data_IF_306084187020
#
_entry.id   IF_306084187020
#
_cell.length_a   1.000
_cell.length_b   1.000
_cell.length_c   1.000
_cell.angle_alpha   90.00
_cell.angle_beta   90.00
_cell.angle_gamma   90.00
#
_symmetry.space_group_name_H-M   'P 1'
#
loop_
_entity.id
_entity.type
_entity.pdbx_description
1 polymer ?
#
# COMPACT_ATOMS: atom_id res chain seq x y z
N UNK A 1 16.30 -14.07 3.43
CA UNK A 1 15.42 -15.00 3.28
C UNK A 1 15.08 -15.78 4.47
N UNK A 2 16.22 -15.86 5.81
CA UNK A 2 15.38 -16.76 6.94
C UNK A 2 14.24 -15.71 7.48
N UNK A 3 14.12 -14.09 7.28
CA UNK A 3 13.26 -13.69 8.24
C UNK A 3 11.90 -14.09 7.19
N UNK A 4 11.90 -14.11 5.82
CA UNK A 4 10.61 -14.37 5.19
C UNK A 4 10.52 -16.02 5.20
N UNK A 5 11.52 -16.88 5.62
CA UNK A 5 11.18 -18.16 5.68
C UNK A 5 9.98 -18.03 7.03
N UNK A 6 10.72 -17.59 8.38
CA UNK A 6 10.24 -16.96 9.41
C UNK A 6 9.14 -17.03 9.39
N UNK A 7 8.35 -16.18 8.94
CA UNK A 7 7.50 -15.04 8.83
C UNK A 7 6.29 -16.37 8.12
N UNK A 8 6.78 -16.64 7.04
CA UNK A 8 5.55 -17.69 6.29
C UNK A 8 5.53 -19.05 6.73
N UNK A 9 6.05 -19.30 7.53
CA UNK A 9 5.92 -20.45 8.63
C UNK A 9 4.65 -20.36 9.82
N UNK A 10 5.27 -18.96 10.53
CA UNK A 10 4.18 -18.37 11.06
C UNK A 10 2.69 -18.42 10.83
N UNK A 11 2.34 -17.86 9.55
CA UNK A 11 1.54 -17.64 9.11
C UNK A 11 0.92 -19.20 8.36
N UNK A 12 1.34 -19.68 7.76
CA UNK A 12 1.31 -21.30 7.53
C UNK A 12 0.52 -21.83 8.69
N UNK A 13 1.33 -21.94 9.67
CA UNK A 13 0.96 -22.45 11.19
C UNK A 13 -0.13 -21.88 11.75
N UNK A 14 -0.26 -20.77 11.74
CA UNK A 14 -1.54 -19.94 11.94
C UNK A 14 -3.05 -20.11 11.11
N UNK A 15 -2.54 -20.45 10.27
CA UNK A 15 -4.12 -20.55 8.97
C UNK A 15 -4.47 -21.89 9.38
N UNK A 16 -3.27 -22.92 9.17
CA UNK A 16 -3.27 -24.54 8.87
C UNK A 16 -3.50 -25.34 10.48
N UNK A 17 -3.32 -24.52 11.30
CA UNK A 17 -3.49 -25.48 12.32
C UNK A 17 -2.35 -25.47 12.92
N UNK A 18 -1.89 -26.71 14.28
CA UNK A 18 -1.19 -26.91 14.68
C UNK A 18 -0.82 -28.36 14.46
N UNK A 19 -1.89 -29.33 14.32
CA UNK A 19 -1.65 -30.56 13.97
C UNK A 19 -2.15 -30.76 12.12
N UNK A 20 -0.81 -30.66 11.34
CA UNK A 20 -0.62 -31.19 10.06
C UNK A 20 -0.66 -32.06 9.97
N UNK A 21 -2.06 -32.97 9.53
CA UNK A 21 -1.89 -34.18 8.88
C UNK A 21 -1.07 -34.06 7.01
N UNK A 22 -2.06 -32.68 6.63
CA UNK A 22 -1.19 -32.57 5.10
C UNK A 22 -0.48 -31.19 5.06
N UNK A 23 0.12 -30.87 4.26
CA UNK A 23 1.50 -29.93 3.81
C UNK A 23 0.33 -29.14 3.09
N UNK A 24 -0.05 -27.64 3.31
CA UNK A 24 -0.87 -26.89 2.25
C UNK A 24 -0.12 -26.46 1.04
N UNK A 25 -1.00 -26.01 0.02
CA UNK A 25 -0.74 -24.91 -1.40
C UNK A 25 -0.93 -23.66 -0.57
N UNK A 26 0.16 -23.10 -0.90
CA UNK A 26 -0.02 -21.20 -0.62
C UNK A 26 0.05 -20.59 -1.95
N UNK A 27 -0.53 -19.35 -1.66
CA UNK A 27 -0.46 -18.09 -2.86
C UNK A 27 0.59 -17.13 -2.22
N UNK A 28 1.12 -16.73 -2.53
CA UNK A 28 1.88 -15.38 -1.85
C UNK A 28 2.24 -14.33 -3.48
N UNK A 29 1.42 -13.27 -2.56
CA UNK A 29 1.69 -12.58 -3.64
C UNK A 29 2.93 -11.41 -3.51
N UNK A 30 3.08 -10.98 -4.67
CA UNK A 30 4.59 -10.30 -4.96
C UNK A 30 4.90 -9.27 -5.92
N UNK A 31 5.24 -8.28 -5.64
CA UNK A 31 5.51 -6.93 -6.57
C UNK A 31 5.56 -7.45 -7.92
N UNK A 32 5.30 -6.81 -9.07
CA UNK A 32 5.48 -6.83 -10.57
C UNK A 32 6.48 -6.51 -10.68
N UNK A 33 7.60 -6.09 -10.38
CA UNK A 33 8.84 -5.76 -10.58
C UNK A 33 9.96 -6.70 -10.29
N UNK A 34 9.46 -7.78 -9.91
CA UNK A 34 10.18 -8.99 -9.32
C UNK A 34 10.91 -9.69 -10.24
N UNK A 35 12.40 -9.98 -9.86
CA UNK A 35 13.07 -10.67 -11.03
C UNK A 35 12.89 -12.33 -11.07
N UNK A 36 13.02 -13.37 -12.00
CA UNK A 36 13.43 -14.60 -11.82
C UNK A 36 13.81 -15.23 -10.74
N UNK A 37 15.00 -14.57 -10.59
CA UNK A 37 15.38 -14.51 -8.71
C UNK A 37 14.79 -14.75 -7.70
N UNK A 38 14.66 -13.47 -7.39
CA UNK A 38 13.54 -13.11 -6.31
C UNK A 38 12.52 -13.91 -5.92
N UNK A 39 11.63 -14.30 -7.59
CA UNK A 39 10.20 -15.22 -7.45
C UNK A 39 10.88 -16.68 -6.96
N UNK A 40 11.88 -17.07 -7.40
CA UNK A 40 12.38 -18.54 -7.29
C UNK A 40 12.58 -18.42 -5.78
N UNK A 41 13.33 -17.68 -5.19
CA UNK A 41 14.05 -17.67 -3.72
C UNK A 41 12.20 -17.47 -2.55
N UNK A 42 11.35 -16.80 -2.74
CA UNK A 42 10.14 -16.54 -2.43
C UNK A 42 9.32 -18.12 -2.56
N UNK A 43 9.53 -18.87 -3.86
CA UNK A 43 8.49 -20.08 -3.78
C UNK A 43 9.88 -21.20 -2.93
N UNK A 44 11.06 -21.36 -2.83
CA UNK A 44 12.02 -22.19 -2.02
C UNK A 44 11.66 -21.84 -0.40
N UNK A 45 11.30 -20.36 -0.04
CA UNK A 45 11.16 -20.10 1.44
C UNK A 45 9.98 -20.65 1.73
N UNK A 46 8.76 -20.58 0.65
CA UNK A 46 7.90 -20.99 1.25
C UNK A 46 7.56 -22.73 1.09
N UNK A 47 8.60 -23.38 0.34
CA UNK A 47 8.74 -25.06 0.42
C UNK A 47 9.53 -24.71 1.89
N UNK A 48 10.09 -24.25 2.04
CA UNK A 48 11.46 -24.37 3.41
C UNK A 48 10.29 -24.06 4.67
N UNK A 49 9.13 -23.14 4.37
CA UNK A 49 8.27 -22.79 5.47
C UNK A 49 7.59 -24.18 5.89
N UNK A 50 7.30 -24.58 4.94
CA UNK A 50 6.45 -25.79 4.82
C UNK A 50 5.34 -26.40 4.25
N UNK A 51 5.62 -25.91 3.07
CA UNK A 51 4.24 -25.67 2.28
C UNK A 51 4.27 -27.04 1.29
N UNK A 52 3.64 -27.33 0.65
CA UNK A 52 3.28 -28.45 -0.28
C UNK A 52 3.83 -27.71 -1.76
N UNK A 53 3.22 -26.83 -2.39
CA UNK A 53 3.52 -26.03 -3.17
C UNK A 53 2.76 -24.44 -2.97
N UNK A 54 3.98 -23.89 -3.59
CA UNK A 54 3.70 -22.49 -3.49
C UNK A 54 3.18 -21.86 -5.20
N UNK A 55 2.23 -21.07 -4.88
CA UNK A 55 2.03 -20.10 -6.27
C UNK A 55 1.76 -18.66 -6.01
N UNK A 56 2.90 -17.92 -6.93
CA UNK A 56 2.98 -16.71 -7.04
C UNK A 56 1.39 -16.24 -7.99
N UNK A 57 1.37 -14.40 -7.34
CA UNK A 57 0.23 -14.18 -8.16
C UNK A 57 0.67 -12.28 -7.70
N UNK A 58 0.74 -11.52 -8.83
CA UNK A 58 1.02 -10.59 -8.62
C UNK A 58 0.02 -9.48 -7.70
N UNK A 59 0.93 -8.89 -6.87
CA UNK A 59 0.19 -7.89 -5.64
C UNK A 59 -1.17 -7.46 -6.21
N UNK A 60 -1.23 -6.40 -7.64
CA UNK A 60 -2.45 -5.73 -8.28
C UNK A 60 -3.18 -6.51 -8.30
N UNK A 61 -2.91 -7.61 -9.13
CA UNK A 61 -3.87 -8.83 -9.40
C UNK A 61 -4.52 -9.12 -8.12
N UNK A 62 -3.96 -9.60 -7.23
CA UNK A 62 -4.67 -9.69 -6.15
C UNK A 62 -5.90 -9.07 -5.20
N UNK A 63 -5.10 -7.80 -5.36
CA UNK A 63 -5.84 -6.38 -4.78
C UNK A 63 -7.10 -6.27 -5.86
N UNK A 64 -7.02 -6.60 -6.74
CA UNK A 64 -8.45 -6.19 -8.11
C UNK A 64 -8.81 -7.72 -7.81
N UNK A 65 -8.76 -8.80 -7.33
CA UNK A 65 -9.46 -9.83 -7.31
C UNK A 65 -10.36 -9.94 -5.65
N UNK A 66 -9.60 -9.33 -4.56
CA UNK A 66 -9.90 -9.24 -3.49
C UNK A 66 -10.93 -7.44 -3.38
N UNK A 67 -10.75 -6.51 -4.19
CA UNK A 67 -11.50 -5.37 -4.73
C UNK A 67 -12.75 -5.94 -4.97
N UNK A 68 -13.24 -7.06 -5.84
CA UNK A 68 -14.03 -7.56 -6.75
C UNK A 68 -14.33 -6.89 -8.20
N UNK A 69 -13.07 -6.12 -8.52
CA UNK A 69 -12.58 -5.90 -9.90
C UNK A 69 -13.50 -6.66 -10.91
N UNK A 70 -14.63 -6.32 -11.99
CA UNK A 70 -14.85 -7.31 -13.28
C UNK A 70 -13.24 -7.49 -13.82
N UNK A 71 -12.50 -7.77 -13.85
CA UNK A 71 -10.45 -8.12 -14.57
C UNK A 71 -10.90 -8.91 -15.63
N UNK A 72 -12.55 -9.75 -15.73
CA UNK A 72 -12.44 -11.02 -16.55
C UNK A 72 -13.12 -10.03 -17.97
N UNK A 73 -13.49 -9.16 -18.09
CA UNK A 73 -13.46 -8.04 -19.25
C UNK A 73 -12.37 -7.93 -20.21
N UNK A 74 -12.62 -7.93 -21.45
CA UNK A 74 -11.89 -7.36 -22.43
C UNK A 74 -11.42 -5.34 -21.69
N UNK A 75 -11.89 -5.05 -21.02
CA UNK A 75 -11.94 -3.71 -20.86
C UNK A 75 -11.07 -3.42 -19.85
N UNK A 76 -9.93 -2.42 -20.04
CA UNK A 76 -9.33 -2.12 -19.26
C UNK A 76 -9.29 -1.52 -17.74
N UNK A 77 -8.47 -2.32 -16.69
CA UNK A 77 -9.23 -1.68 -15.50
C UNK A 77 -7.20 -1.49 -14.74
N UNK A 78 -7.36 -0.44 -14.38
CA UNK A 78 -6.41 0.47 -13.60
C UNK A 78 -6.28 0.14 -12.03
N UNK A 79 -5.53 -0.80 -11.17
CA UNK A 79 -5.34 -0.73 -9.86
C UNK A 79 -4.03 0.02 -9.24
N UNK A 80 -4.43 0.39 -8.16
CA UNK A 80 -3.06 1.10 -7.56
C UNK A 80 -3.26 1.11 -6.07
N UNK A 81 -2.28 -0.10 -6.05
CA UNK A 81 -2.28 -0.84 -4.88
C UNK A 81 -0.90 -0.06 -4.22
N UNK A 82 -1.41 0.80 -3.09
CA UNK A 82 -0.59 1.25 -2.09
C UNK A 82 -0.24 0.43 -0.44
N UNK A 83 0.83 0.54 -0.48
CA UNK A 83 1.44 -0.70 0.50
C UNK A 83 2.07 0.34 1.67
N UNK A 84 2.59 -0.13 2.32
CA UNK A 84 3.19 0.79 3.45
C UNK A 84 4.57 1.15 3.24
N UNK A 85 5.45 0.26 2.15
CA UNK A 85 6.44 0.52 1.28
C UNK A 85 6.40 0.68 -0.17
N UNK A 86 6.03 0.04 -0.77
CA UNK A 86 5.62 0.22 -2.21
C UNK A 86 3.86 0.73 -2.55
N UNK A 87 4.17 1.58 -3.48
CA UNK A 87 2.81 1.32 -4.59
C UNK A 87 2.98 0.60 -5.70
N UNK A 88 2.39 -0.20 -5.77
CA UNK A 88 2.05 -1.25 -7.29
C UNK A 88 0.92 -0.56 -8.14
N UNK A 89 1.47 -0.50 -9.54
CA UNK A 89 0.30 -0.17 -10.50
C UNK A 89 -0.02 -0.34 -11.54
N UNK A 90 -1.30 -1.22 -11.96
CA UNK A 90 -1.34 -2.34 -13.07
C UNK A 90 -2.45 -1.98 -13.76
N UNK A 91 -2.17 -1.89 -15.12
CA UNK A 91 -3.50 -2.45 -15.90
C UNK A 91 -3.96 -3.39 -16.30
N UNK A 92 -5.22 -3.94 -16.07
CA UNK A 92 -5.58 -5.51 -15.96
C UNK A 92 -6.79 -6.11 -17.21
N UNK A 93 -6.34 -6.48 -17.61
CA UNK A 93 -7.72 -7.14 -18.83
C UNK A 93 -7.48 -8.50 -18.96
N UNK A 94 -9.04 -9.01 -19.20
CA UNK A 94 -8.62 -10.12 -19.51
C UNK A 94 -8.09 -11.23 -18.30
N UNK A 95 -8.22 -11.03 -16.89
CA UNK A 95 -7.61 -11.56 -15.40
C UNK A 95 -5.84 -11.73 -15.83
N UNK A 96 -5.54 -10.87 -16.91
CA UNK A 96 -4.18 -10.61 -16.47
C UNK A 96 -3.19 -9.03 -15.99
N UNK A 97 -2.22 -8.75 -16.10
CA UNK A 97 -2.12 -7.86 -16.27
C UNK A 97 -1.44 -7.66 -17.60
N UNK A 98 -1.83 -6.86 -18.46
CA UNK A 98 -1.67 -5.77 -19.72
C UNK A 98 0.04 -5.54 -19.78
N UNK A 99 0.91 -6.39 -21.02
CA UNK A 99 2.14 -6.08 -21.57
C UNK A 99 2.37 -4.59 -21.00
N UNK A 100 3.27 -4.56 -20.23
CA UNK A 100 4.53 -3.06 -19.98
C UNK A 100 3.59 -1.70 -19.64
N UNK A 101 2.50 -2.44 -18.96
CA UNK A 101 1.62 -1.33 -18.45
C UNK A 101 1.22 -1.89 -16.93
N UNK A 102 2.95 -2.04 -16.13
CA UNK A 102 2.63 -2.01 -14.60
C UNK A 102 4.13 -1.38 -14.38
N UNK A 103 3.94 -0.58 -12.86
CA UNK A 103 4.83 0.04 -12.54
C UNK A 103 5.30 -0.01 -10.93
N UNK A 104 6.40 -0.10 -10.39
CA UNK A 104 6.38 -0.51 -8.82
C UNK A 104 7.36 0.79 -8.11
N UNK A 105 6.58 1.39 -7.06
CA UNK A 105 7.78 2.47 -6.79
C UNK A 105 7.47 2.56 -5.41
N UNK A 106 8.93 2.52 -4.83
CA UNK A 106 9.45 2.70 -3.21
C UNK A 106 8.95 3.97 -2.84
N UNK A 107 7.20 4.06 -3.12
CA UNK A 107 7.14 5.17 -2.00
C UNK A 107 5.93 4.51 -1.15
N UNK A 108 5.35 4.55 -0.10
CA UNK A 108 4.05 4.19 0.20
C UNK A 108 3.76 4.89 1.66
N UNK A 109 2.80 4.30 2.42
CA UNK A 109 2.21 4.39 3.13
C UNK A 109 3.57 5.15 4.65
N UNK A 110 4.45 4.46 4.81
CA UNK A 110 5.66 4.43 5.29
C UNK A 110 6.49 6.17 5.12
N UNK A 111 6.59 6.52 3.66
CA UNK A 111 7.11 7.60 3.26
C UNK A 111 6.51 8.88 3.50
N UNK A 112 5.40 8.63 3.20
CA UNK A 112 3.97 9.25 3.74
C UNK A 112 3.88 9.57 5.56
N UNK A 113 4.41 9.16 6.45
CA UNK A 113 4.90 8.94 7.77
C UNK A 113 5.87 9.90 7.89
N UNK A 114 6.82 9.82 7.63
CA UNK A 114 8.38 10.47 7.20
C UNK A 114 8.54 11.75 7.11
N UNK A 115 7.48 11.66 6.05
CA UNK A 115 7.15 13.51 5.84
C UNK A 115 6.39 14.12 6.70
N UNK A 116 5.54 13.66 7.21
CA UNK A 116 4.67 14.37 8.14
C UNK A 116 5.32 14.61 9.52
N UNK A 117 6.39 13.15 10.43
CA UNK A 117 7.28 13.56 11.01
C UNK A 117 8.21 14.59 10.82
N UNK A 118 8.84 14.54 9.84
CA UNK A 118 9.87 15.74 9.21
C UNK A 118 9.09 17.10 8.98
N UNK A 119 8.29 17.20 8.78
CA UNK A 119 7.15 18.50 8.62
C UNK A 119 6.58 18.96 10.21
N UNK A 120 6.62 18.04 11.33
CA UNK A 120 6.52 18.65 12.36
C UNK A 120 7.43 18.74 13.18
N UNK A 121 8.60 17.92 12.71
CA UNK A 121 10.13 18.16 13.86
C UNK A 121 10.49 19.54 13.30
N UNK A 122 10.09 20.15 11.87
CA UNK A 122 11.06 21.18 11.15
C UNK A 122 10.12 22.30 11.86
N UNK A 123 8.68 22.00 11.95
CA UNK A 123 7.61 23.60 12.05
C UNK A 123 7.88 23.69 13.42
N UNK A 124 8.03 22.54 14.21
CA UNK A 124 6.84 22.80 15.55
C UNK A 124 8.85 22.46 16.97
N UNK A 125 9.71 22.20 16.15
CA UNK A 125 10.73 21.57 16.91
C UNK A 125 10.58 20.13 17.83
N UNK A 126 9.10 19.69 17.28
CA UNK A 126 8.46 18.20 17.99
C UNK A 126 9.01 16.92 17.41
N UNK A 127 9.54 16.26 18.41
CA UNK A 127 9.80 15.01 17.73
C UNK A 127 8.35 14.09 18.33
N UNK A 128 7.58 13.67 17.14
CA UNK A 128 6.59 12.56 16.84
C UNK A 128 7.00 11.03 16.81
N UNK A 129 6.15 10.11 17.47
CA UNK A 129 6.98 8.70 16.93
C UNK A 129 6.20 8.13 15.90
N UNK A 130 6.57 7.26 15.21
CA UNK A 130 5.71 6.34 13.94
C UNK A 130 4.24 6.17 14.11
N UNK A 131 3.74 5.92 15.23
CA UNK A 131 2.53 5.27 15.50
C UNK A 131 1.32 6.86 15.69
N UNK A 132 2.30 7.87 15.99
CA UNK A 132 1.25 9.42 15.91
C UNK A 132 1.30 9.91 14.95
N UNK A 133 2.55 9.58 13.75
CA UNK A 133 2.09 9.99 12.13
C UNK A 133 1.37 9.50 11.51
N UNK A 134 1.37 8.08 11.70
CA UNK A 134 0.19 7.04 10.65
C UNK A 134 -1.17 7.47 11.46
N UNK A 135 -1.56 8.00 12.87
CA UNK A 135 -2.65 8.59 13.10
C UNK A 135 -2.80 9.92 12.87
N UNK A 136 -1.93 10.55 12.49
CA UNK A 136 -1.79 11.83 11.77
C UNK A 136 -2.66 11.56 10.48
N UNK A 137 -1.68 10.42 9.45
CA UNK A 137 -2.14 10.09 8.06
C UNK A 137 -3.68 9.99 8.47
N UNK A 138 -3.93 9.07 9.40
CA UNK A 138 -5.11 8.11 8.74
C UNK A 138 -6.56 9.38 9.61
N UNK A 139 -6.26 10.02 9.89
CA UNK A 139 -7.45 10.80 10.61
C UNK A 139 -7.63 12.07 9.89
N UNK A 140 -6.43 12.89 9.76
CA UNK A 140 -6.55 14.40 8.94
C UNK A 140 -5.74 14.31 7.89
N UNK A 141 -4.84 13.36 7.89
CA UNK A 141 -4.37 13.46 5.75
C UNK A 141 -5.20 13.00 4.89
N UNK A 142 -4.88 14.44 3.96
CA UNK A 142 -5.76 14.18 3.26
C UNK A 142 -4.59 14.71 1.17
N UNK A 143 -5.00 14.42 0.02
CA UNK A 143 -4.16 14.82 -0.96
C UNK A 143 -4.80 16.12 -1.35
N UNK A 144 -5.56 16.61 -0.83
CA UNK A 144 -6.51 17.73 -0.95
C UNK A 144 -6.88 18.59 -0.36
N UNK A 145 -6.79 19.73 0.32
CA UNK A 145 -7.33 20.84 0.98
C UNK A 145 -9.30 20.44 1.56
N UNK A 146 -9.40 20.34 2.77
CA UNK A 146 -10.54 19.94 3.50
C UNK A 146 -11.33 21.41 3.68
N UNK A 147 -12.42 21.26 3.55
CA UNK A 147 -12.83 22.37 3.54
C UNK A 147 -14.67 21.93 4.33
N UNK A 148 -14.84 22.20 5.67
CA UNK A 148 -13.29 22.59 7.02
C UNK A 148 -12.68 22.00 6.67
N UNK A 149 -11.14 23.10 7.28
CA UNK A 149 -9.96 22.13 7.84
C UNK A 149 -10.90 21.37 9.26
N UNK A 150 -9.87 20.17 9.03
CA UNK A 150 -9.55 19.44 10.24
C UNK A 150 -8.67 19.67 11.10
N UNK A 151 -8.72 19.73 12.53
CA UNK A 151 -7.00 19.56 12.96
C UNK A 151 -7.62 18.27 14.46
N UNK A 152 -6.53 17.95 14.82
CA UNK A 152 -5.69 17.18 15.54
C UNK A 152 -4.80 18.10 16.59
N UNK A 153 -5.16 17.04 17.68
CA UNK A 153 -3.84 17.38 19.16
C UNK A 153 -2.91 16.48 18.78
N UNK A 154 -1.40 16.73 18.53
CA UNK A 154 -0.41 15.52 18.45
C UNK A 154 0.62 16.51 19.91
N UNK A 155 0.89 15.08 20.35
CA UNK A 155 1.89 15.00 21.87
C UNK A 155 2.92 14.34 20.85
N UNK A 156 4.50 15.13 21.37
CA UNK A 156 5.89 14.60 21.51
C UNK A 156 6.72 15.19 22.34
N UNK A 157 8.52 15.04 22.15
CA UNK A 157 8.97 15.61 22.58
C UNK A 157 9.83 16.83 22.34
N UNK A 158 9.58 17.99 22.73
CA UNK A 158 10.50 19.52 22.63
C UNK A 158 12.07 18.90 22.14
N UNK A 159 12.67 19.17 21.15
CA UNK A 159 13.83 19.09 21.45
C UNK A 159 14.58 20.06 21.88
N UNK A 160 14.50 21.47 22.51
CA UNK A 160 14.93 22.07 22.67
C UNK A 160 14.89 22.11 24.07
N UNK A 161 13.71 21.80 24.97
CA UNK A 161 13.38 21.52 26.18
C UNK A 161 13.55 20.14 26.92
N UNK A 162 13.40 19.00 25.68
CA UNK A 162 13.57 17.85 26.06
C UNK A 162 12.28 17.07 26.56
N UNK A 163 11.40 18.22 27.17
CA UNK A 163 9.95 17.70 27.84
C UNK A 163 9.01 17.31 26.79
N UNK A 164 8.08 16.65 27.16
CA UNK A 164 6.93 16.66 26.45
C UNK A 164 6.33 17.62 26.71
N UNK A 165 5.55 17.60 25.11
CA UNK A 165 4.78 18.95 24.27
C UNK A 165 3.65 18.38 23.44
N UNK A 166 2.34 19.25 23.69
CA UNK A 166 1.13 19.21 22.59
C UNK A 166 1.43 20.34 21.95
N UNK A 167 1.17 20.18 20.50
CA UNK A 167 0.72 20.68 19.60
C UNK A 167 -0.45 20.57 18.87
N UNK A 168 -1.23 21.67 18.30
CA UNK A 168 -2.32 21.20 17.16
C UNK A 168 -2.02 21.90 16.08
N UNK A 169 -1.77 20.82 15.16
CA UNK A 169 -1.74 20.98 13.94
C UNK A 169 -3.17 20.63 12.99
N UNK A 170 -3.58 21.30 11.73
CA UNK A 170 -4.46 21.35 10.52
C UNK A 170 -3.51 20.13 9.49
N UNK A 171 -5.16 19.82 9.19
CA UNK A 171 -5.04 18.74 7.70
C UNK A 171 -4.42 19.81 6.53
N UNK A 172 -4.68 20.94 6.55
CA UNK A 172 -3.84 21.49 5.23
C UNK A 172 -2.52 21.58 5.40
N UNK A 173 -1.99 21.64 6.63
CA UNK A 173 -0.22 21.17 7.11
C UNK A 173 0.35 20.01 6.92
N UNK A 174 -0.64 18.87 7.07
CA UNK A 174 -0.37 17.39 6.73
C UNK A 174 -0.51 17.54 5.29
N UNK A 175 -1.32 18.08 4.49
CA UNK A 175 -1.67 17.95 2.73
C UNK A 175 -0.23 18.50 2.34
N UNK A 176 0.47 20.24 2.87
CA UNK A 176 1.80 20.20 2.70
C UNK A 176 2.88 19.62 2.87
N UNK A 177 2.48 18.57 3.78
CA UNK A 177 3.93 18.00 4.37
C UNK A 177 3.89 16.81 3.53
N UNK A 178 2.75 15.98 2.67
CA UNK A 178 2.69 15.00 2.00
C UNK A 178 2.23 15.03 0.87
N UNK A 179 3.05 16.22 0.07
CA UNK A 179 2.30 16.73 -1.63
C UNK A 179 3.86 16.01 -2.18
N UNK A 180 5.10 16.30 -1.79
CA UNK A 180 6.22 15.31 -2.30
C UNK A 180 6.16 13.84 -2.57
N UNK A 181 5.68 12.88 -2.00
CA UNK A 181 5.63 11.12 -2.03
C UNK A 181 4.19 11.18 -2.49
N UNK A 182 2.97 12.42 -2.65
CA UNK A 182 1.73 12.06 -3.38
C UNK A 182 1.57 12.41 -4.83
N UNK A 183 2.87 13.46 -4.91
CA UNK A 183 3.65 13.70 -6.68
C UNK A 183 3.78 12.57 -6.87
N UNK A 184 4.93 11.85 -6.45
CA UNK A 184 5.60 10.75 -6.85
C UNK A 184 4.60 9.49 -7.19
N UNK A 185 3.52 9.51 -6.32
CA UNK A 185 2.62 8.68 -6.41
C UNK A 185 1.42 8.58 -7.75
N UNK A 186 1.47 9.98 -7.94
CA UNK A 186 0.35 10.39 -9.03
C UNK A 186 1.73 10.42 -10.52
N UNK A 187 2.69 10.78 -10.30
CA UNK A 187 3.84 10.66 -11.52
C UNK A 187 3.59 9.55 -12.05
N UNK A 188 4.14 8.36 -11.39
CA UNK A 188 4.08 6.69 -11.65
C UNK A 188 2.69 5.99 -12.03
N UNK A 189 1.50 6.90 -11.82
CA UNK A 189 0.06 6.39 -12.37
C UNK A 189 0.67 7.15 -13.66
N UNK A 190 0.60 7.96 -13.92
CA UNK A 190 0.80 8.90 -15.07
C UNK A 190 1.48 8.05 -16.28
N UNK A 191 2.69 7.45 -16.05
CA UNK A 191 3.56 6.76 -16.46
C UNK A 191 3.06 5.67 -17.12
N UNK A 192 2.17 4.61 -16.27
CA UNK A 192 1.70 4.01 -16.29
C UNK A 192 0.47 3.89 -17.83
N UNK A 193 -0.09 5.15 -17.57
CA UNK A 193 -1.14 5.26 -18.37
C UNK A 193 -0.91 6.31 -19.44
N UNK A 194 0.47 6.55 -20.06
CA UNK A 194 1.24 6.85 -21.11
C UNK A 194 1.99 5.35 -21.71
N UNK A 195 2.15 4.75 -20.92
CA UNK A 195 2.39 3.19 -21.96
C UNK A 195 1.05 2.28 -22.18
N UNK A 196 0.35 2.79 -21.62
CA UNK A 196 -1.39 2.16 -21.89
C UNK A 196 -1.92 2.46 -23.22
N UNK A 197 -2.31 1.03 -24.04
CA UNK A 197 -2.77 1.34 -25.46
C UNK A 197 -4.56 2.14 -25.19
N UNK A 198 -4.30 3.34 -26.15
CA UNK A 198 -5.68 3.76 -26.47
C UNK A 198 -6.76 3.57 -25.70
N UNK A 199 -7.22 2.23 -26.37
CA UNK A 199 -8.41 1.72 -25.95
C UNK A 199 -8.89 1.23 -24.46
N UNK A 200 -7.48 0.46 -24.22
CA UNK A 200 -7.97 0.46 -22.48
C UNK A 200 -7.67 1.75 -21.60
N UNK A 201 -6.76 2.81 -22.21
CA UNK A 201 -6.71 4.02 -21.41
C UNK A 201 -8.24 4.94 -21.18
N UNK A 202 -9.13 4.58 -22.63
CA UNK A 202 -10.34 5.57 -22.83
C UNK A 202 -11.28 4.40 -21.46
N UNK A 203 -11.08 3.09 -21.70
CA UNK A 203 -12.22 2.38 -20.90
C UNK A 203 -11.91 2.99 -19.07
N UNK A 204 -10.58 3.01 -18.78
CA UNK A 204 -10.34 3.56 -17.37
C UNK A 204 -10.49 4.83 -17.23
N UNK A 205 -11.05 5.90 -18.09
CA UNK A 205 -11.03 6.87 -18.09
C UNK A 205 -12.26 7.11 -17.58
N UNK A 206 -13.19 6.56 -18.57
CA UNK A 206 -14.54 5.85 -18.50
C UNK A 206 -14.90 5.70 -16.95
N UNK A 207 -14.51 3.85 -16.36
CA UNK A 207 -14.82 3.56 -15.36
C UNK A 207 -14.58 4.08 -14.35
N UNK A 208 -13.54 5.12 -14.43
CA UNK A 208 -13.33 6.10 -13.09
C UNK A 208 -14.28 7.12 -13.07
N UNK A 209 -15.23 7.33 -13.57
CA UNK A 209 -16.53 8.35 -13.24
C UNK A 209 -17.20 7.48 -12.40
N UNK A 210 -17.47 6.20 -12.72
CA UNK A 210 -18.75 5.44 -11.86
C UNK A 210 -17.98 4.92 -10.56
N UNK A 211 -17.42 4.74 -10.15
CA UNK A 211 -17.06 3.92 -8.68
C UNK A 211 -16.04 4.62 -8.16
N UNK A 212 -16.18 5.10 -7.13
CA UNK A 212 -15.61 5.94 -6.02
C UNK A 212 -15.23 5.09 -4.66
N UNK A 213 -15.82 3.87 -5.17
CA UNK A 213 -16.10 2.27 -3.84
C UNK A 213 -14.51 1.43 -3.63
N UNK A 214 -13.78 1.91 -4.34
CA UNK A 214 -12.36 0.78 -4.62
C UNK A 214 -11.17 1.70 -3.89
N UNK A 215 -11.39 2.51 -3.36
CA UNK A 215 -10.24 3.24 -2.39
C UNK A 215 -9.96 2.48 -1.18
N UNK A 216 -9.51 0.99 -0.89
CA UNK A 216 -9.47 0.40 0.48
C UNK A 216 -7.91 0.80 0.61
N UNK A 217 -8.10 1.60 2.15
CA UNK A 217 -6.77 1.03 2.81
C UNK A 217 -6.34 0.24 3.70
N UNK A 218 -5.68 -0.62 3.13
CA UNK A 218 -5.49 -2.02 4.19
C UNK A 218 -5.45 -1.92 5.41
N UNK A 219 -5.43 -0.99 6.10
CA UNK A 219 -5.07 -0.72 7.49
C UNK A 219 -6.49 -0.16 8.41
N UNK A 220 -7.54 0.01 7.81
CA UNK A 220 -8.22 0.01 9.03
C UNK A 220 -9.13 -0.42 9.34
N UNK A 221 -9.04 -2.10 9.28
CA UNK A 221 -10.66 -3.16 9.81
C UNK A 221 -9.85 -3.68 10.92
N UNK A 222 -8.60 -3.62 11.82
CA UNK A 222 -8.19 -3.93 12.87
C UNK A 222 -8.96 -3.65 13.87
N UNK A 223 -9.49 -2.30 13.95
CA UNK A 223 -10.17 -1.82 15.88
C UNK A 223 -11.65 -2.09 15.32
N UNK A 224 -12.51 -2.81 14.81
CA UNK A 224 -13.76 -3.01 15.14
C UNK A 224 -13.97 -4.34 15.51
N UNK A 225 -13.41 -5.10 16.33
CA UNK A 225 -14.25 -6.47 16.59
C UNK A 225 -13.28 -7.08 18.22
N UNK A 226 -14.14 -6.24 18.93
CA UNK A 226 -13.93 -6.51 20.45
C UNK A 226 -15.52 -6.86 21.02
#
# INVERSE_FOLDING_TARGET
>A
YLVTEAMLRYFIERSAGRYRMFRPEIMVAVPTGVTTVEQRAVMDAGIAAGAKRVHLIPEPLAAAIGAKVPISLPSGSMIVNLGGGTTEIAVISLNDIVADCSGSLRVGGNRIDEAIRTYIKRKYNLMAGDRTAEEIKVRIGSALALEPAETMEVRGRDQVQGLPRTVTITSDEVTEAIAEPVEQIVRGVRSVLESTPPELAADIIEGSSHDRRYCTTSESRQASGS
#
